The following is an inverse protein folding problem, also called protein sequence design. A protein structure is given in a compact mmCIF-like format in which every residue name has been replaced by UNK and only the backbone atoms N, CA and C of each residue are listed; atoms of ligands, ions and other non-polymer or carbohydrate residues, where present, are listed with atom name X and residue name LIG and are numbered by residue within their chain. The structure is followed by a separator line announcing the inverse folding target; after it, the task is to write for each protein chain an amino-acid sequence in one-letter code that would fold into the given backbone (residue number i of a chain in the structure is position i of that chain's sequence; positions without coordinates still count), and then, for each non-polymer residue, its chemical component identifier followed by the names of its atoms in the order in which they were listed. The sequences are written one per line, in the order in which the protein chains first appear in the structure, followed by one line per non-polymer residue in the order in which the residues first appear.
data_IF_605685803818
#
_entry.id   IF_605685803818
#
_cell.length_a   1.000
_cell.length_b   1.000
_cell.length_c   1.000
_cell.angle_alpha   90.00
_cell.angle_beta   90.00
_cell.angle_gamma   90.00
#
_symmetry.space_group_name_H-M   'P 1'
#
loop_
_entity.id
_entity.type
_entity.pdbx_description
1 polymer ?
#
# COMPACT_ATOMS: atom_id res chain seq x y z
N UNK A 1 59.72 11.53 42.96
CA UNK A 1 59.83 10.89 41.50
C UNK A 1 58.63 9.81 41.60
N UNK A 2 58.05 9.44 40.40
CA UNK A 2 57.05 8.81 39.82
C UNK A 2 57.10 7.33 40.26
N UNK A 3 55.55 6.58 40.39
CA UNK A 3 55.61 5.52 39.28
C UNK A 3 54.23 5.94 38.85
N UNK A 4 53.91 6.29 37.29
CA UNK A 4 53.26 5.14 36.37
C UNK A 4 52.24 4.69 36.36
N UNK A 5 51.44 5.18 35.13
CA UNK A 5 50.10 4.56 34.91
C UNK A 5 49.89 3.16 34.33
N UNK A 6 49.33 2.87 34.80
CA UNK A 6 48.50 1.66 33.94
C UNK A 6 46.71 1.96 33.51
N UNK A 7 46.68 2.30 32.73
CA UNK A 7 45.45 2.68 31.87
C UNK A 7 44.44 1.45 31.88
N UNK A 8 43.13 1.58 32.64
CA UNK A 8 42.41 0.42 32.79
C UNK A 8 41.45 0.71 31.22
N UNK A 9 41.02 0.79 30.38
CA UNK A 9 40.14 1.28 29.04
C UNK A 9 38.90 0.23 29.42
N UNK A 10 38.35 1.05 29.90
CA UNK A 10 36.70 0.43 29.88
C UNK A 10 36.41 0.95 28.65
N UNK A 11 35.92 0.16 27.62
CA UNK A 11 35.51 0.31 26.22
C UNK A 11 33.44 0.15 26.71
N UNK A 12 33.44 1.22 26.79
CA UNK A 12 31.65 1.46 27.01
C UNK A 12 31.25 1.26 25.70
N UNK A 13 30.47 0.15 25.27
CA UNK A 13 29.62 -0.37 24.41
C UNK A 13 28.30 0.65 24.50
N UNK A 14 28.37 1.79 23.66
CA UNK A 14 26.89 2.54 23.98
C UNK A 14 26.09 1.55 23.24
N UNK A 15 25.44 0.47 23.64
CA UNK A 15 23.95 0.42 22.61
C UNK A 15 23.16 1.52 22.55
N UNK A 16 23.45 1.47 21.16
CA UNK A 16 22.45 2.44 20.43
C UNK A 16 20.94 2.12 20.12
N UNK A 17 20.28 2.31 21.96
CA UNK A 17 18.63 1.85 21.99
C UNK A 17 18.11 2.94 20.64
N UNK A 18 17.64 2.04 19.97
CA UNK A 18 16.38 2.67 18.79
C UNK A 18 15.67 3.52 19.79
N UNK A 19 15.85 5.28 19.79
CA UNK A 19 14.92 5.54 20.44
C UNK A 19 13.69 6.34 18.90
N UNK A 20 12.38 5.53 18.79
CA UNK A 20 11.29 6.33 17.87
C UNK A 20 10.76 7.49 18.84
N UNK A 21 10.55 8.38 17.30
CA UNK A 21 10.32 9.76 17.24
C UNK A 21 10.06 10.37 18.68
N UNK A 22 11.05 11.32 18.51
CA UNK A 22 11.23 12.42 19.89
C UNK A 22 9.60 12.65 20.69
N UNK A 23 9.29 12.53 21.69
CA UNK A 23 8.26 13.08 22.34
C UNK A 23 8.13 14.45 22.85
N UNK A 24 6.72 14.97 21.98
CA UNK A 24 6.58 16.14 22.48
C UNK A 24 6.28 16.69 23.09
N UNK A 25 7.10 17.13 24.21
CA UNK A 25 7.71 17.51 25.64
C UNK A 25 7.30 18.75 25.60
N UNK A 26 6.04 19.80 25.62
CA UNK A 26 5.76 21.29 25.60
C UNK A 26 4.52 21.36 26.38
N UNK A 27 4.37 22.28 27.47
CA UNK A 27 4.05 22.23 28.78
C UNK A 27 2.53 22.66 27.62
N UNK A 28 1.53 22.36 28.61
CA UNK A 28 -0.42 22.37 27.93
C UNK A 28 -0.65 24.03 28.69
N UNK A 29 -0.57 24.71 26.93
CA UNK A 29 -1.09 26.01 26.88
C UNK A 29 -2.25 25.50 25.60
N UNK A 30 -3.42 26.40 25.39
CA UNK A 30 -4.16 26.31 24.39
C UNK A 30 -3.34 25.73 22.91
N UNK A 31 -4.03 24.26 22.74
CA UNK A 31 -3.94 23.90 20.94
C UNK A 31 -4.97 24.62 20.41
N UNK A 32 -5.44 25.28 20.04
CA UNK A 32 -6.05 26.00 19.40
C UNK A 32 -6.12 25.43 17.91
N UNK A 33 -7.00 25.63 17.07
CA UNK A 33 -6.78 24.74 15.22
C UNK A 33 -6.09 23.99 15.16
N UNK A 34 -6.18 22.35 14.55
CA UNK A 34 -5.39 21.74 13.95
C UNK A 34 -4.99 22.69 12.55
N UNK A 35 -3.43 22.62 12.82
CA UNK A 35 -2.78 23.52 12.53
C UNK A 35 -2.09 23.07 10.48
N UNK A 36 -3.88 22.94 9.93
CA UNK A 36 -3.79 22.72 8.66
C UNK A 36 -5.18 23.77 7.98
N UNK A 37 -5.86 24.23 8.37
CA UNK A 37 -6.69 25.43 8.11
C UNK A 37 -8.06 24.91 7.72
N UNK A 38 -8.22 23.75 8.64
CA UNK A 38 -9.69 22.84 8.16
C UNK A 38 -10.60 22.79 9.30
N UNK A 39 -11.94 22.79 9.16
CA UNK A 39 -12.43 22.54 10.14
C UNK A 39 -12.44 21.55 11.04
N UNK A 40 -12.44 21.75 12.28
CA UNK A 40 -12.86 20.41 13.38
C UNK A 40 -13.53 19.76 13.35
N UNK A 41 -15.31 20.67 12.51
CA UNK A 41 -16.34 19.49 12.44
C UNK A 41 -16.00 18.74 11.17
N UNK A 42 -16.52 16.80 11.65
CA UNK A 42 -15.68 16.20 10.80
C UNK A 42 -16.62 16.45 9.28
N UNK A 43 -18.04 16.62 10.03
CA UNK A 43 -18.36 16.49 8.67
C UNK A 43 -18.44 17.71 7.63
N UNK A 44 -17.80 18.91 8.24
CA UNK A 44 -17.73 20.08 7.05
C UNK A 44 -16.50 19.30 6.33
N UNK A 45 -15.56 18.90 7.21
CA UNK A 45 -14.27 18.74 6.48
C UNK A 45 -13.57 17.55 5.90
N UNK A 46 -15.25 16.32 5.60
CA UNK A 46 -15.45 15.15 4.85
C UNK A 46 -16.51 14.69 4.48
N UNK A 47 -16.71 15.01 3.08
CA UNK A 47 -18.04 15.18 2.47
C UNK A 47 -18.53 13.67 2.68
N UNK A 48 -19.55 13.56 2.36
CA UNK A 48 -20.59 12.08 2.81
C UNK A 48 -19.71 10.89 1.44
N UNK A 49 -19.64 9.84 1.81
CA UNK A 49 -19.64 8.81 1.19
C UNK A 49 -20.52 8.28 -0.31
N UNK A 50 -19.97 8.20 -1.40
CA UNK A 50 -20.26 7.70 -2.40
C UNK A 50 -19.55 6.39 -2.91
N UNK A 51 -20.03 5.21 -3.15
CA UNK A 51 -19.50 4.11 -3.58
C UNK A 51 -19.19 4.85 -5.27
N UNK A 52 -18.17 4.15 -6.06
CA UNK A 52 -17.73 4.40 -6.92
C UNK A 52 -18.66 3.62 -8.12
N UNK A 53 -19.31 4.26 -8.73
CA UNK A 53 -20.30 3.60 -10.33
C UNK A 53 -18.96 3.03 -10.62
N UNK A 54 -19.35 2.00 -12.14
CA UNK A 54 -18.90 0.81 -12.75
C UNK A 54 -17.70 1.62 -13.83
N UNK A 55 -18.29 3.25 -14.08
CA UNK A 55 -17.66 3.83 -14.84
C UNK A 55 -16.30 4.60 -14.34
N UNK A 56 -16.07 4.68 -12.77
CA UNK A 56 -15.40 5.72 -12.14
C UNK A 56 -13.86 4.49 -12.18
N UNK A 57 -13.26 5.63 -12.19
CA UNK A 57 -11.96 5.04 -11.86
C UNK A 57 -11.32 4.84 -10.53
N UNK A 58 -10.40 3.89 -10.23
CA UNK A 58 -9.66 3.60 -9.11
C UNK A 58 -8.72 2.59 -8.90
N UNK A 59 -7.55 2.97 -7.95
CA UNK A 59 -6.54 2.32 -8.11
C UNK A 59 -5.90 1.16 -7.10
N UNK A 60 -4.30 1.22 -6.92
CA UNK A 60 -4.30 0.11 -5.44
C UNK A 60 -4.08 1.11 -4.31
N UNK A 61 -4.10 2.18 -4.38
CA UNK A 61 -3.70 3.25 -2.90
C UNK A 61 -5.51 3.24 -2.24
N UNK A 62 -5.49 2.73 -0.96
CA UNK A 62 -7.14 3.14 -0.45
C UNK A 62 -6.82 4.22 -0.09
N UNK A 63 -5.92 5.32 0.58
CA UNK A 63 -5.82 6.53 0.30
C UNK A 63 -6.66 7.16 -0.77
N UNK A 64 -6.21 7.28 -1.50
CA UNK A 64 -6.71 7.99 -2.74
C UNK A 64 -8.10 7.45 -3.12
N UNK A 65 -8.72 6.49 -3.36
CA UNK A 65 -9.99 5.82 -3.48
C UNK A 65 -10.97 6.20 -2.34
N UNK A 66 -10.63 6.36 -0.90
CA UNK A 66 -11.05 7.03 -0.05
C UNK A 66 -11.29 8.55 -0.34
N UNK A 67 -10.46 9.04 -0.63
CA UNK A 67 -10.26 10.85 -0.92
C UNK A 67 -11.74 10.67 -2.14
N UNK A 68 -12.15 10.16 -3.20
CA UNK A 68 -12.72 10.00 -4.46
C UNK A 68 -14.02 9.88 -3.54
N UNK A 69 -13.97 8.56 -2.96
CA UNK A 69 -15.10 7.77 -2.34
C UNK A 69 -15.72 9.45 -1.47
N UNK A 70 -14.91 9.68 -0.99
CA UNK A 70 -15.62 10.86 -0.39
C UNK A 70 -15.84 12.52 -1.21
N UNK A 71 -15.44 12.48 -2.78
CA UNK A 71 -15.13 13.57 -3.46
C UNK A 71 -14.33 14.92 -2.77
N UNK A 72 -13.23 14.35 -2.03
CA UNK A 72 -12.00 15.11 -1.48
C UNK A 72 -10.99 15.56 -3.24
N UNK A 73 -10.97 14.80 -4.44
CA UNK A 73 -10.76 14.82 -5.13
C UNK A 73 -11.85 14.12 -6.40
N UNK A 74 -11.65 14.54 -7.53
CA UNK A 74 -12.92 13.95 -8.37
C UNK A 74 -13.34 12.44 -8.30
N UNK A 75 -14.79 12.45 -8.37
CA UNK A 75 -15.41 11.16 -7.43
C UNK A 75 -15.43 9.81 -8.57
N UNK A 76 -15.06 10.54 -9.87
CA UNK A 76 -15.20 9.48 -11.08
C UNK A 76 -13.35 9.47 -11.03
N UNK A 77 -12.54 9.56 -9.86
CA UNK A 77 -10.92 9.07 -9.83
C UNK A 77 -10.41 9.40 -11.40
N UNK A 78 -10.61 10.60 -12.30
CA UNK A 78 -10.26 10.69 -13.68
C UNK A 78 -9.94 12.27 -13.58
N UNK A 79 -9.21 12.84 -14.36
CA UNK A 79 -8.54 13.95 -14.17
C UNK A 79 -7.80 14.87 -13.19
N UNK A 80 -7.21 14.14 -12.43
CA UNK A 80 -6.88 14.76 -11.48
C UNK A 80 -5.49 15.34 -11.58
N UNK A 81 -6.02 16.89 -11.16
CA UNK A 81 -4.83 17.81 -11.21
C UNK A 81 -3.82 17.54 -9.73
N UNK A 82 -2.76 17.08 -9.88
CA UNK A 82 -1.63 17.09 -8.60
C UNK A 82 -1.79 18.19 -7.24
N UNK A 83 -1.95 19.52 -7.44
CA UNK A 83 -2.26 20.26 -6.72
C UNK A 83 -3.79 19.82 -5.78
N UNK A 84 -4.69 19.31 -6.34
CA UNK A 84 -5.83 19.31 -5.44
C UNK A 84 -5.80 17.65 -4.92
N UNK A 85 -4.97 16.81 -5.81
CA UNK A 85 -4.37 15.65 -4.89
C UNK A 85 -3.62 15.90 -3.39
N UNK A 86 -2.62 16.85 -3.95
CA UNK A 86 -2.04 17.68 -2.41
C UNK A 86 -2.43 17.62 -1.12
N UNK A 87 -3.48 19.30 -2.05
CA UNK A 87 -4.66 19.65 -0.69
C UNK A 87 -5.59 18.40 -0.39
N UNK A 88 -6.32 16.88 -1.11
CA UNK A 88 -7.16 16.77 -0.25
C UNK A 88 -6.61 15.83 0.77
N UNK A 89 -4.93 15.60 0.93
CA UNK A 89 -4.36 14.69 1.84
C UNK A 89 -4.49 15.47 2.97
N UNK A 90 -3.85 16.59 3.39
CA UNK A 90 -4.12 17.12 4.38
C UNK A 90 -5.49 17.02 4.91
N UNK A 91 -6.46 17.35 4.40
CA UNK A 91 -8.13 17.82 4.31
C UNK A 91 -8.62 16.30 5.13
N UNK A 92 -8.24 15.13 4.50
CA UNK A 92 -8.89 14.09 4.33
C UNK A 92 -8.14 12.85 5.53
N UNK A 93 -6.70 13.23 5.62
CA UNK A 93 -6.36 12.20 6.89
C UNK A 93 -5.43 12.70 7.58
N UNK A 94 -4.98 14.41 7.21
CA UNK A 94 -4.39 15.02 8.45
C UNK A 94 -2.99 15.09 8.34
N UNK A 95 -2.07 14.19 7.19
CA UNK A 95 -1.04 13.99 6.66
C UNK A 95 -0.36 15.84 5.93
N UNK A 96 0.48 16.06 6.74
CA UNK A 96 1.10 17.22 5.98
C UNK A 96 1.44 17.43 4.35
N UNK A 97 1.27 18.20 3.30
CA UNK A 97 1.77 18.26 2.15
C UNK A 97 3.55 17.84 1.90
N UNK A 98 4.27 17.54 2.90
CA UNK A 98 5.83 17.23 2.77
C UNK A 98 6.01 15.82 2.46
N UNK A 99 4.86 15.02 3.06
CA UNK A 99 4.43 13.46 3.43
C UNK A 99 4.26 12.76 2.26
N UNK A 100 3.28 13.63 1.25
CA UNK A 100 3.11 13.03 -0.24
C UNK A 100 4.19 13.62 -1.45
N UNK A 101 5.07 14.14 -1.37
CA UNK A 101 5.74 14.55 -2.41
C UNK A 101 6.81 13.48 -2.99
N UNK A 102 7.18 12.52 -2.31
CA UNK A 102 7.31 11.39 -3.49
C UNK A 102 6.79 10.74 -4.14
N UNK A 103 5.61 10.41 -3.78
CA UNK A 103 4.79 9.79 -3.93
C UNK A 103 3.84 10.33 -4.84
N UNK A 104 3.43 11.82 -4.56
CA UNK A 104 2.57 12.71 -5.91
C UNK A 104 3.78 13.02 -6.80
N UNK A 105 5.28 12.40 -6.62
CA UNK A 105 6.51 12.77 -8.08
C UNK A 105 6.54 11.31 -8.49
N UNK A 106 6.30 10.22 -7.86
CA UNK A 106 6.08 8.93 -8.32
C UNK A 106 4.80 8.82 -9.83
N UNK A 107 3.78 9.29 -8.95
CA UNK A 107 2.18 9.63 -9.87
C UNK A 107 2.55 10.08 -11.02
N UNK A 108 3.39 11.29 -11.37
CA UNK A 108 3.63 12.20 -12.44
C UNK A 108 4.47 10.93 -13.55
N UNK A 109 5.66 10.69 -12.86
CA UNK A 109 6.72 9.55 -13.48
C UNK A 109 5.73 8.07 -14.14
N UNK A 110 4.86 7.69 -13.01
CA UNK A 110 3.80 6.46 -13.35
C UNK A 110 2.34 7.08 -14.52
N UNK A 111 2.61 8.31 -14.77
CA UNK A 111 1.74 8.27 -15.89
C UNK A 111 2.34 8.44 -17.14
N UNK A 112 3.31 9.45 -17.21
CA UNK A 112 3.89 10.07 -17.89
C UNK A 112 4.89 8.41 -18.98
N UNK A 113 4.99 7.35 -17.91
CA UNK A 113 5.25 6.19 -18.42
C UNK A 113 4.53 5.07 -18.82
N UNK A 114 3.35 5.24 -18.46
CA UNK A 114 2.04 4.59 -19.16
C UNK A 114 1.76 5.52 -20.33
N UNK A 115 1.55 6.52 -20.69
CA UNK A 115 1.00 7.72 -21.56
C UNK A 115 1.37 7.41 -22.78
N UNK A 116 2.98 7.35 -22.36
CA UNK A 116 4.28 7.63 -23.44
C UNK A 116 4.66 8.88 -23.77
N UNK A 117 3.73 10.08 -23.11
CA UNK A 117 3.75 11.66 -23.02
C UNK A 117 3.93 11.91 -21.78
N UNK A 118 4.13 13.52 -22.19
CA UNK A 118 4.27 13.97 -20.50
C UNK A 118 3.05 14.52 -20.03
N UNK A 119 2.98 14.14 -18.51
CA UNK A 119 1.09 14.47 -18.17
C UNK A 119 1.42 15.81 -17.10
N UNK A 120 2.74 16.51 -17.65
CA UNK A 120 2.74 18.22 -17.31
C UNK A 120 2.38 18.81 -18.59
N UNK A 121 2.75 19.88 -18.56
CA UNK A 121 1.97 21.14 -19.81
C UNK A 121 2.07 22.31 -18.90
N UNK A 122 2.50 23.07 -19.29
CA UNK A 122 2.92 24.90 -19.07
C UNK A 122 1.64 25.65 -18.64
N UNK A 123 0.51 24.43 -19.31
CA UNK A 123 -0.92 24.74 -19.08
C UNK A 123 -1.44 25.01 -18.25
N UNK A 124 -0.58 23.78 -17.23
CA UNK A 124 -1.46 23.06 -16.08
C UNK A 124 -0.42 23.92 -14.79
N UNK A 125 0.07 24.92 -15.01
CA UNK A 125 0.87 26.00 -13.96
C UNK A 125 1.62 25.27 -13.40
N UNK A 126 2.55 24.31 -13.90
CA UNK A 126 3.98 23.44 -13.23
C UNK A 126 3.42 22.54 -12.38
N UNK A 127 1.87 21.75 -13.07
CA UNK A 127 1.47 21.19 -12.58
C UNK A 127 1.47 19.44 -12.99
N UNK A 128 0.73 18.07 -12.61
CA UNK A 128 0.64 17.23 -13.95
C UNK A 128 -1.07 17.18 -13.47
N UNK A 129 -1.70 16.29 -14.56
CA UNK A 129 -2.85 15.58 -14.65
C UNK A 129 -2.50 14.23 -14.86
N UNK A 130 -3.14 13.56 -13.85
CA UNK A 130 -3.42 12.28 -13.70
C UNK A 130 -4.66 12.10 -13.87
N UNK A 131 -4.49 11.14 -15.50
CA UNK A 131 -5.31 10.92 -16.53
C UNK A 131 -6.75 10.01 -15.32
N UNK A 132 -6.60 9.38 -14.92
CA UNK A 132 -7.31 8.20 -13.91
C UNK A 132 -6.40 7.58 -13.01
N UNK A 133 -6.99 7.38 -11.56
CA UNK A 133 -6.73 6.43 -10.58
C UNK A 133 -5.88 5.11 -11.14
N UNK A 134 -6.56 4.09 -12.06
CA UNK A 134 -6.23 2.75 -12.12
C UNK A 134 -4.89 3.00 -12.66
N UNK A 135 -4.30 3.66 -14.02
CA UNK A 135 -2.88 4.02 -14.09
C UNK A 135 -1.77 3.08 -12.75
N UNK A 136 -1.88 3.93 -11.89
CA UNK A 136 -1.34 3.45 -10.70
C UNK A 136 -0.70 2.06 -10.14
N UNK A 137 -1.68 1.69 -10.64
CA UNK A 137 -1.94 -0.26 -10.43
C UNK A 137 -0.95 -1.01 -11.80
N UNK A 138 -0.06 0.01 -12.57
CA UNK A 138 1.10 -0.04 -13.84
C UNK A 138 1.73 -1.24 -12.77
N UNK A 139 2.30 -2.29 -12.24
CA UNK A 139 2.96 -3.28 -12.24
C UNK A 139 4.07 -2.89 -12.08
N UNK A 140 5.46 -3.23 -11.02
CA UNK A 140 6.97 -3.23 -10.77
C UNK A 140 6.86 -1.96 -11.40
N UNK A 141 6.02 -0.49 -10.61
CA UNK A 141 6.55 0.77 -11.10
C UNK A 141 6.15 1.62 -9.60
N UNK A 142 5.34 2.21 -9.21
CA UNK A 142 4.76 2.64 -8.19
C UNK A 142 3.89 1.30 -7.47
N UNK A 143 3.33 0.64 -8.26
CA UNK A 143 2.36 -0.55 -7.55
C UNK A 143 3.46 -1.59 -7.70
N UNK A 144 3.37 -2.48 -6.32
CA UNK A 144 4.73 -3.55 -6.15
C UNK A 144 4.21 -4.46 -5.37
N UNK A 145 4.93 -6.03 -5.50
CA UNK A 145 4.38 -7.05 -5.23
C UNK A 145 4.36 -7.31 -3.27
N UNK A 146 3.66 -8.03 -3.24
CA UNK A 146 3.50 -8.15 -1.62
C UNK A 146 2.58 -7.36 -0.93
N UNK A 147 1.83 -6.39 -1.45
CA UNK A 147 0.69 -5.57 -0.53
C UNK A 147 -0.03 -6.07 0.25
N UNK A 148 -0.44 -5.28 1.18
CA UNK A 148 -0.69 -6.01 2.61
C UNK A 148 -2.15 -6.64 2.22
N UNK A 149 -2.86 -5.70 1.12
CA UNK A 149 -4.14 -6.43 0.68
C UNK A 149 -4.86 -6.44 -0.97
N UNK A 150 -4.05 -6.39 -1.58
CA UNK A 150 -4.13 -6.22 -2.66
C UNK A 150 -3.67 -7.86 -3.20
N UNK A 151 -3.65 -8.97 -4.15
CA UNK A 151 -2.87 -9.45 -4.66
C UNK A 151 -1.90 -8.86 -5.80
N UNK A 152 -0.93 -9.80 -5.78
CA UNK A 152 0.12 -9.68 -6.59
C UNK A 152 -0.39 -9.81 -8.21
N UNK A 153 -0.09 -8.87 -9.35
CA UNK A 153 -0.45 -8.64 -10.67
C UNK A 153 -0.23 -10.44 -11.35
N UNK A 154 0.78 -10.95 -11.03
CA UNK A 154 0.90 -12.40 -11.52
C UNK A 154 1.05 -13.79 -10.52
N UNK A 155 -0.27 -13.42 -9.26
CA UNK A 155 -0.42 -14.04 -8.08
C UNK A 155 -1.10 -15.20 -8.91
N UNK A 156 -0.79 -16.98 -8.06
CA UNK A 156 -1.85 -17.91 -7.97
C UNK A 156 -1.26 -18.18 -9.49
N UNK A 157 -0.48 -18.00 -10.39
CA UNK A 157 -0.31 -18.52 -11.49
C UNK A 157 -1.61 -17.79 -12.69
N UNK A 158 -2.21 -17.54 -12.33
CA UNK A 158 -3.36 -16.21 -13.25
C UNK A 158 -3.45 -16.81 -14.65
N UNK A 159 -3.59 -17.81 -14.77
CA UNK A 159 -3.95 -18.30 -15.61
C UNK A 159 -3.45 -18.07 -16.93
N UNK A 160 -1.74 -17.30 -17.29
CA UNK A 160 -1.40 -17.19 -18.84
C UNK A 160 -2.07 -15.76 -18.82
N UNK A 161 -2.71 -15.21 -17.68
CA UNK A 161 -3.53 -13.39 -17.55
C UNK A 161 -3.20 -12.72 -16.30
N UNK A 162 -3.59 -11.59 -16.29
CA UNK A 162 -3.62 -10.67 -15.04
C UNK A 162 -4.37 -10.81 -14.25
N UNK A 163 -3.71 -10.95 -12.81
CA UNK A 163 -4.93 -10.81 -11.65
C UNK A 163 -5.28 -8.74 -10.82
N UNK A 164 -6.02 -9.52 -10.19
CA UNK A 164 -6.81 -7.92 -9.88
C UNK A 164 -5.69 -7.65 -8.74
N UNK A 165 -4.67 -6.69 -9.45
CA UNK A 165 -3.41 -6.07 -8.38
C UNK A 165 -3.96 -4.86 -7.69
N UNK A 166 -5.17 -4.40 -8.00
CA UNK A 166 -5.52 -2.70 -8.10
C UNK A 166 -6.39 -2.97 -6.90
N UNK A 167 -7.62 -3.57 -6.59
CA UNK A 167 -8.42 -3.62 -6.07
C UNK A 167 -8.56 -3.93 -4.46
N UNK A 168 -9.28 -3.90 -3.28
CA UNK A 168 -9.14 -4.43 -2.43
C UNK A 168 -9.40 -6.01 -2.57
N UNK A 169 -8.25 -7.02 -1.66
CA UNK A 169 -8.79 -8.38 -1.19
C UNK A 169 -8.88 -8.29 0.04
N UNK A 170 -10.15 -8.90 0.83
CA UNK A 170 -10.63 -9.20 2.00
C UNK A 170 -9.57 -10.37 2.39
N UNK A 171 -9.66 -11.54 1.65
CA UNK A 171 -8.57 -12.49 1.82
C UNK A 171 -7.05 -12.14 2.17
N UNK A 172 -6.51 -11.60 1.17
CA UNK A 172 -5.12 -11.00 1.32
C UNK A 172 -5.10 -10.43 2.87
N UNK A 173 -6.14 -9.02 3.02
CA UNK A 173 -5.75 -8.38 3.83
C UNK A 173 -5.54 -8.87 5.62
N UNK A 174 -6.98 -10.45 5.16
CA UNK A 174 -6.99 -10.82 6.53
C UNK A 174 -5.58 -12.00 6.81
N UNK A 175 -4.82 -12.10 6.02
CA UNK A 175 -3.56 -13.36 5.78
C UNK A 175 -2.53 -11.73 6.57
N UNK A 176 -2.73 -10.27 6.19
CA UNK A 176 -1.72 -9.37 7.25
C UNK A 176 -2.47 -9.56 8.56
N UNK A 177 -3.14 -9.42 8.88
CA UNK A 177 -4.42 -9.09 10.23
C UNK A 177 -3.96 -10.50 11.14
N UNK A 178 -4.16 -11.59 10.27
CA UNK A 178 -3.64 -12.78 11.11
C UNK A 178 -2.12 -13.31 11.75
N UNK A 179 -1.23 -11.71 11.36
CA UNK A 179 0.09 -11.90 11.97
C UNK A 179 -0.13 -11.38 13.49
N UNK A 180 -0.84 -10.71 13.53
CA UNK A 180 -1.35 -10.21 14.94
C UNK A 180 -2.38 -10.56 15.92
N UNK A 181 -1.39 -11.82 16.19
CA UNK A 181 -2.60 -12.82 17.26
C UNK A 181 -4.01 -12.97 16.24
N UNK A 182 -4.11 -13.19 14.96
CA UNK A 182 -4.64 -14.21 14.80
C UNK A 182 -6.14 -12.95 14.64
N UNK A 183 -6.05 -12.01 14.56
CA UNK A 183 -6.84 -10.75 14.50
C UNK A 183 -7.96 -10.37 13.61
N UNK A 184 -9.07 -11.22 14.03
CA UNK A 184 -10.34 -11.51 12.94
C UNK A 184 -11.53 -10.16 13.57
N UNK A 185 -11.80 -8.75 12.02
CA UNK A 185 -12.51 -7.72 12.97
C UNK A 185 -14.01 -8.89 13.12
N UNK A 186 -14.36 -7.54 14.10
CA UNK A 186 -15.91 -8.13 14.84
C UNK A 186 -16.75 -6.86 14.66
N UNK A 187 -18.01 -7.18 14.71
CA UNK A 187 -19.41 -6.44 15.11
C UNK A 187 -19.42 -6.34 16.16
N UNK A 188 -19.68 -5.70 17.42
CA UNK A 188 -18.93 -4.69 17.59
C UNK A 188 -17.23 -4.75 17.36
N UNK A 189 -16.66 -3.85 16.59
CA UNK A 189 -14.82 -3.76 16.80
C UNK A 189 -14.09 -4.07 18.25
N UNK A 190 -13.45 -4.72 18.16
CA UNK A 190 -12.54 -4.99 19.21
C UNK A 190 -11.40 -3.93 18.65
N UNK A 191 -11.34 -3.32 19.81
CA UNK A 191 -9.92 -2.08 20.07
C UNK A 191 -8.46 -3.36 19.87
N UNK A 192 -7.79 -3.62 19.10
CA UNK A 192 -6.14 -3.81 19.07
C UNK A 192 -4.81 -3.08 18.47
N UNK A 193 -4.14 -3.26 18.72
CA UNK A 193 -3.05 -2.22 18.60
C UNK A 193 -1.95 -3.01 18.01
N UNK A 194 -1.46 -2.89 16.60
CA UNK A 194 0.27 -3.61 16.27
C UNK A 194 1.20 -2.78 16.03
N UNK A 195 2.45 -2.85 16.78
CA UNK A 195 3.75 -2.21 16.63
C UNK A 195 4.29 -2.07 15.42
N UNK A 196 5.70 -1.59 16.02
CA UNK A 196 6.56 -1.75 14.95
C UNK A 196 6.93 -3.30 14.16
N UNK A 197 7.06 -4.06 15.27
CA UNK A 197 7.72 -5.82 15.19
C UNK A 197 6.53 -6.33 14.63
N UNK A 198 4.86 -6.09 14.89
CA UNK A 198 3.67 -6.57 14.38
C UNK A 198 3.96 -6.13 12.70
N UNK A 199 4.21 -4.75 12.75
CA UNK A 199 3.88 -4.68 10.66
C UNK A 199 5.29 -5.54 10.12
N UNK A 200 6.90 -5.46 11.06
CA UNK A 200 7.66 -6.17 10.76
C UNK A 200 7.64 -7.34 10.04
N UNK A 201 6.88 -8.28 11.18
CA UNK A 201 6.14 -10.05 10.83
C UNK A 201 5.17 -10.02 9.79
N UNK A 202 4.23 -8.64 9.86
CA UNK A 202 3.68 -8.36 8.43
C UNK A 202 4.33 -8.33 7.04
N UNK A 203 4.52 -7.53 7.24
CA UNK A 203 5.37 -7.42 5.17
C UNK A 203 6.35 -8.54 4.99
N UNK A 204 7.11 -9.50 6.43
CA UNK A 204 7.74 -10.89 5.84
C UNK A 204 6.91 -12.09 5.35
N UNK A 205 5.60 -11.82 5.97
CA UNK A 205 4.85 -13.15 5.70
C UNK A 205 4.22 -12.79 4.98
N UNK A 206 4.24 -11.20 4.24
CA UNK A 206 3.32 -11.26 2.97
C UNK A 206 4.49 -11.59 1.78
N UNK A 207 5.77 -10.90 1.69
CA UNK A 207 6.97 -11.36 1.25
C UNK A 207 6.97 -12.81 0.88
N UNK A 208 7.02 -13.51 2.53
CA UNK A 208 7.36 -14.93 2.07
C UNK A 208 6.06 -15.76 1.18
N UNK A 209 4.80 -15.14 1.42
CA UNK A 209 3.37 -15.82 0.80
C UNK A 209 3.98 -15.58 -0.93
N UNK A 210 3.91 -14.02 -1.51
CA UNK A 210 4.11 -14.05 -2.70
C UNK A 210 5.22 -14.18 -3.17
N UNK A 211 6.36 -14.59 -2.88
CA UNK A 211 7.90 -15.06 -3.34
C UNK A 211 7.13 -16.67 -3.66
N UNK A 212 6.59 -17.48 -2.66
CA UNK A 212 5.64 -18.69 -3.51
C UNK A 212 4.47 -18.77 -4.12
N UNK A 213 4.01 -17.93 -4.32
CA UNK A 213 2.39 -17.37 -4.96
C UNK A 213 2.46 -16.74 -6.14
N UNK A 214 3.28 -16.46 -6.34
CA UNK A 214 3.56 -15.52 -7.75
C UNK A 214 4.44 -16.33 -8.90
N UNK A 215 4.15 -15.89 -9.90
CA UNK A 215 4.62 -16.70 -11.50
C UNK A 215 6.15 -16.51 -11.28
N UNK A 216 6.50 -17.59 -11.41
CA UNK A 216 8.37 -17.87 -11.25
C UNK A 216 8.90 -16.64 -11.89
N UNK A 217 9.77 -16.00 -11.23
CA UNK A 217 10.37 -14.98 -12.01
C UNK A 217 9.74 -13.41 -12.04
N UNK A 218 8.12 -13.30 -11.63
CA UNK A 218 7.91 -12.29 -11.72
C UNK A 218 8.33 -11.48 -9.91
N UNK A 219 7.71 -12.45 -9.32
CA UNK A 219 7.87 -11.49 -7.47
C UNK A 219 9.32 -10.66 -7.44
N UNK A 220 9.19 -9.55 -7.12
CA UNK A 220 9.87 -8.86 -6.78
C UNK A 220 9.79 -8.50 -5.17
N UNK A 221 11.24 -8.28 -4.47
CA UNK A 221 11.13 -7.51 -3.17
C UNK A 221 10.88 -6.16 -3.45
N UNK A 222 10.15 -5.31 -3.00
CA UNK A 222 10.09 -3.58 -3.00
C UNK A 222 9.96 -3.49 -1.23
N UNK A 223 10.49 -3.28 -0.53
CA UNK A 223 10.98 -3.13 0.97
C UNK A 223 10.82 -1.72 1.05
N UNK A 224 11.06 -0.72 -0.48
CA UNK A 224 10.99 0.69 0.24
C UNK A 224 9.72 0.95 0.06
N UNK A 225 9.10 1.28 -0.73
CA UNK A 225 7.93 1.63 -0.69
C UNK A 225 6.71 0.54 -0.10
N UNK A 226 7.06 -0.50 0.79
CA UNK A 226 5.94 -1.18 1.40
C UNK A 226 6.68 -0.42 2.51
N UNK A 227 7.42 0.03 3.31
CA UNK A 227 7.63 0.47 4.17
C UNK A 227 7.51 2.05 4.42
N UNK A 228 7.77 2.52 2.86
CA UNK A 228 6.80 4.05 3.10
C UNK A 228 5.46 4.52 3.57
N UNK A 229 4.78 2.84 3.04
CA UNK A 229 3.30 2.93 3.04
C UNK A 229 2.57 2.43 4.45
N UNK A 230 3.89 1.55 4.86
CA UNK A 230 3.70 1.55 6.62
C UNK A 230 3.59 2.56 7.16
N UNK A 231 4.54 3.80 7.45
CA UNK A 231 4.41 5.32 7.34
C UNK A 231 3.13 5.75 7.12
N UNK A 232 2.76 5.70 6.36
CA UNK A 232 1.11 6.08 6.10
C UNK A 232 -0.13 5.33 6.55
N UNK A 233 0.29 4.06 6.34
CA UNK A 233 -0.77 3.67 7.86
C UNK A 233 -0.34 3.79 9.44
N UNK A 234 0.50 3.79 9.72
CA UNK A 234 0.80 4.18 11.09
C UNK A 234 0.04 5.70 11.16
N UNK A 235 0.47 6.59 10.42
CA UNK A 235 0.10 7.94 10.53
C UNK A 235 -1.50 8.03 10.16
N UNK A 236 -2.12 7.21 9.49
CA UNK A 236 -3.70 7.40 9.55
C UNK A 236 -4.31 6.68 10.21
N UNK A 237 -3.80 5.84 11.34
CA UNK A 237 -4.48 5.15 12.13
C UNK A 237 -4.01 4.54 13.46
N UNK A 238 -3.09 5.58 13.82
CA UNK A 238 -2.19 5.21 15.12
C UNK A 238 -3.51 5.86 16.05
N UNK A 239 -3.54 4.70 17.13
CA UNK A 239 -4.57 5.21 18.28
C UNK A 239 -4.40 6.65 18.94
N UNK A 240 -5.31 7.36 18.90
CA UNK A 240 -5.10 8.81 19.51
C UNK A 240 -6.95 8.97 19.70
N UNK A 241 -6.43 10.39 20.95
CA UNK A 241 -7.63 11.20 21.10
C UNK A 241 -9.11 11.61 20.62
N UNK A 242 -9.60 12.02 20.66
CA UNK A 242 -10.99 12.62 20.15
C UNK A 242 -10.19 14.07 19.32
N UNK A 243 -9.11 14.83 20.32
CA UNK A 243 -8.23 15.68 19.50
C UNK A 243 -7.38 15.57 18.58
N UNK A 244 -7.33 14.58 18.26
CA UNK A 244 -6.22 13.43 17.34
C UNK A 244 -4.41 13.81 17.54
N UNK A 245 -4.27 13.74 19.59
CA UNK A 245 -3.03 13.48 19.49
C UNK A 245 -2.87 11.98 20.47
N UNK A 246 -1.83 11.73 20.06
CA UNK A 246 -1.17 10.39 20.09
C UNK A 246 -1.81 9.76 21.47
N UNK A 247 -1.96 8.70 21.47
CA UNK A 247 -2.46 8.20 22.91
C UNK A 247 -1.06 7.26 23.23
N UNK A 248 -0.13 7.81 24.22
CA UNK A 248 1.45 7.05 24.29
C UNK A 248 2.53 8.00 23.73
N UNK A 249 3.41 7.39 23.95
CA UNK A 249 4.85 7.47 23.14
C UNK A 249 5.24 7.20 22.37
N UNK A 250 4.89 6.29 21.85
CA UNK A 250 5.13 5.82 20.51
C UNK A 250 3.85 5.25 19.99
N UNK A 251 3.57 5.21 18.52
CA UNK A 251 2.52 4.77 17.42
C UNK A 251 2.41 3.73 17.49
N UNK A 252 1.43 3.43 17.62
CA UNK A 252 0.59 1.54 17.53
C UNK A 252 -0.52 1.43 16.54
N UNK A 253 -1.28 1.00 15.42
CA UNK A 253 -1.87 0.99 14.87
C UNK A 253 -3.13 0.70 15.26
N UNK A 254 -4.12 1.03 15.36
CA UNK A 254 -5.32 0.27 15.83
C UNK A 254 -6.09 -0.34 13.97
N UNK A 255 -5.92 -1.62 14.47
CA UNK A 255 -6.46 -2.69 13.92
C UNK A 255 -7.88 -2.89 13.14
N UNK A 256 -8.72 -2.51 14.03
CA UNK A 256 -10.05 -1.96 13.71
C UNK A 256 -9.90 -0.53 12.57
N UNK A 257 -9.38 0.63 12.74
CA UNK A 257 -8.82 1.59 11.99
C UNK A 257 -8.71 0.98 10.72
N UNK A 258 -7.54 -0.04 10.63
CA UNK A 258 -6.64 0.10 9.63
C UNK A 258 -7.80 -0.69 8.59
N UNK A 259 -8.28 -2.28 9.31
CA UNK A 259 -9.14 -2.92 8.49
C UNK A 259 -10.41 -1.85 8.08
N UNK A 260 -10.91 -1.12 8.88
CA UNK A 260 -12.00 -0.55 7.99
C UNK A 260 -11.79 0.60 7.21
N UNK A 261 -10.79 1.41 7.04
CA UNK A 261 -10.17 2.00 5.90
C UNK A 261 -10.19 1.50 4.75
N UNK A 262 -8.88 0.05 4.83
CA UNK A 262 -9.10 -0.85 3.68
C UNK A 262 -10.10 -1.27 2.80
N UNK A 263 -10.78 -2.08 4.00
CA UNK A 263 -12.35 -2.06 3.65
C UNK A 263 -13.35 -1.39 2.64
N UNK A 264 -13.81 -0.84 3.57
CA UNK A 264 -14.66 0.44 3.42
C UNK A 264 -14.14 1.47 2.42
N UNK A 265 -12.93 1.93 2.48
CA UNK A 265 -12.09 2.77 0.93
C UNK A 265 -13.08 4.24 1.80
N UNK A 266 -13.07 4.38 2.98
CA UNK A 266 -13.60 5.37 3.89
C UNK A 266 -13.33 5.36 5.02
N UNK A 267 -13.27 6.87 5.67
CA UNK A 267 -12.92 7.17 7.08
C UNK A 267 -13.78 6.29 8.55
N UNK A 268 -13.01 5.84 9.25
CA UNK A 268 -13.30 5.23 10.48
C UNK A 268 -13.93 6.14 11.26
N UNK A 269 -14.87 7.26 10.81
CA UNK A 269 -15.67 8.36 12.07
C UNK A 269 -16.14 7.23 13.28
N UNK A 270 -17.16 6.50 12.45
CA UNK A 270 -18.24 6.30 13.54
C UNK A 270 -17.44 5.04 14.16
N UNK A 271 -16.26 4.59 14.45
CA UNK A 271 -15.06 4.34 15.82
C UNK A 271 -14.21 4.96 16.21
N UNK A 272 -15.20 6.45 16.18
CA UNK A 272 -14.10 7.40 16.76
C UNK A 272 -12.64 7.87 16.31
N UNK A 273 -12.52 7.43 15.27
CA UNK A 273 -11.62 7.99 14.25
C UNK A 273 -11.92 9.75 14.07
N UNK A 274 -10.47 10.40 14.54
CA UNK A 274 -10.35 11.66 13.33
C UNK A 274 -8.98 12.00 13.00
N UNK A 275 -9.02 12.81 12.05
CA UNK A 275 -7.65 13.08 10.76
C UNK A 275 -6.26 13.27 12.06
N UNK A 276 -5.35 12.82 11.84
CA UNK A 276 -3.75 13.17 12.79
C UNK A 276 -4.02 14.63 12.76
N UNK A 277 -2.94 15.40 13.37
CA UNK A 277 -2.13 16.84 13.24
C UNK A 277 -1.34 16.75 12.55
N UNK A 278 -1.62 17.41 11.27
CA UNK A 278 -0.41 17.96 9.75
C UNK A 278 1.35 18.22 10.72
N UNK A 279 0.96 18.76 11.68
CA UNK A 279 2.55 18.88 12.71
C UNK A 279 2.91 17.04 13.17
N UNK A 280 2.37 16.42 13.09
CA UNK A 280 2.84 15.45 13.85
C UNK A 280 2.73 14.10 12.35
N UNK A 281 1.66 14.26 11.37
CA UNK A 281 1.70 13.44 10.54
C UNK A 281 2.19 14.01 9.34
N UNK A 282 4.02 13.87 9.18
CA UNK A 282 5.08 14.63 8.11
C UNK A 282 6.04 13.60 7.41
N UNK A 283 6.62 13.95 6.66
CA UNK A 283 7.89 13.20 5.92
C UNK A 283 8.68 12.11 7.10
N UNK A 284 9.05 13.05 8.30
CA UNK A 284 9.56 12.71 9.05
C UNK A 284 8.78 11.77 10.07
N UNK A 285 7.96 11.65 10.32
CA UNK A 285 7.04 10.93 10.90
C UNK A 285 7.42 9.45 10.43
N UNK A 286 6.83 9.61 8.53
CA UNK A 286 6.33 8.61 7.92
C UNK A 286 8.25 7.73 8.23
N UNK A 287 8.66 8.58 7.49
CA UNK A 287 10.19 7.85 7.41
C UNK A 287 10.73 7.30 8.93
N UNK A 288 10.42 7.94 9.86
CA UNK A 288 10.59 7.39 11.03
C UNK A 288 9.95 5.80 11.39
N UNK A 289 8.60 5.99 11.40
CA UNK A 289 8.17 4.49 11.22
C UNK A 289 8.58 3.75 10.31
N UNK A 290 9.23 3.83 9.40
CA UNK A 290 9.90 2.95 7.81
C UNK A 290 11.07 2.03 8.80
N UNK A 291 12.04 3.40 8.96
CA UNK A 291 12.86 2.63 9.63
C UNK A 291 13.02 1.98 11.31
N UNK A 292 11.96 2.40 12.29
CA UNK A 292 11.62 1.76 13.37
C UNK A 292 11.24 0.47 12.94
N UNK A 293 10.07 -0.12 11.92
CA UNK A 293 9.72 -1.00 11.37
C UNK A 293 10.77 -2.34 10.76
N UNK A 294 11.77 -1.65 10.16
CA UNK A 294 12.28 -2.45 9.19
C UNK A 294 13.92 -2.93 10.68
N UNK A 295 13.94 -1.94 11.59
CA UNK A 295 14.91 -2.35 12.88
C UNK A 295 14.18 -2.67 14.02
N UNK A 296 13.20 -3.48 13.86
CA UNK A 296 12.18 -3.97 15.17
C UNK A 296 12.75 -5.57 15.04
N UNK A 297 12.84 -6.42 16.17
CA UNK A 297 13.62 -7.55 16.19
C UNK A 297 12.53 -8.94 15.54
N UNK A 298 13.20 -9.27 14.93
CA UNK A 298 12.34 -10.47 14.31
C UNK A 298 11.59 -11.46 15.16
N UNK A 299 10.93 -12.10 15.26
CA UNK A 299 10.44 -12.69 16.01
C UNK A 299 9.88 -14.19 15.60
N UNK A 300 9.61 -14.09 14.33
CA UNK A 300 9.53 -15.71 13.59
C UNK A 300 10.10 -15.03 11.95
N UNK A 301 10.65 -16.22 11.66
CA UNK A 301 11.49 -15.95 10.36
C UNK A 301 10.35 -16.85 9.09
N UNK A 302 9.61 -16.63 8.43
CA UNK A 302 8.66 -17.19 6.82
C UNK A 302 9.72 -17.76 5.87
N UNK A 303 9.58 -18.84 5.90
CA UNK A 303 10.28 -20.00 5.34
C UNK A 303 10.80 -19.98 3.37
N UNK A 304 10.06 -18.76 3.08
CA UNK A 304 10.08 -18.36 1.99
C UNK A 304 10.20 -17.00 1.38
N UNK A 305 11.34 -16.63 1.99
CA UNK A 305 11.71 -15.17 2.42
C UNK A 305 12.64 -14.82 1.06
N UNK A 306 13.06 -13.86 -0.32
CA UNK A 306 13.87 -13.47 -0.84
C UNK A 306 15.04 -13.30 0.09
N UNK A 307 16.50 -13.10 -0.37
CA UNK A 307 17.61 -12.86 -0.23
C UNK A 307 17.78 -11.37 0.67
N UNK A 308 17.49 -11.13 1.49
CA UNK A 308 18.15 -9.34 2.15
C UNK A 308 16.76 -9.02 3.13
N UNK A 309 15.41 -9.67 2.89
CA UNK A 309 14.18 -9.49 3.38
C UNK A 309 14.37 -8.85 4.78
N UNK A 310 15.53 -10.13 5.37
CA UNK A 310 15.68 -9.71 7.04
C UNK A 310 16.93 -8.80 7.62
N UNK A 311 17.11 -7.82 5.94
CA UNK A 311 18.05 -6.88 6.33
C UNK A 311 17.51 -5.52 7.08
N UNK A 312 17.94 -4.77 8.11
CA UNK A 312 17.78 -4.02 9.33
C UNK A 312 17.32 -2.49 9.01
N UNK A 313 18.27 -2.46 7.32
CA UNK A 313 18.82 -1.07 7.34
C UNK A 313 18.73 -1.15 5.56
N UNK A 314 17.82 0.00 5.11
CA UNK A 314 18.12 0.07 3.63
C UNK A 314 17.82 1.80 3.61
N UNK A 315 17.54 1.72 2.62
CA UNK A 315 17.62 3.33 1.83
C UNK A 315 16.04 3.98 2.13
N UNK A 316 15.68 4.78 1.92
CA UNK A 316 14.20 4.91 2.09
C UNK A 316 13.78 5.33 0.73
N UNK A 317 12.37 5.01 0.60
CA UNK A 317 11.60 5.34 -0.43
C UNK A 317 12.17 6.56 -1.39
N UNK A 318 12.39 6.47 -2.25
CA UNK A 318 12.83 7.25 -3.30
C UNK A 318 12.13 8.12 -4.32
N UNK A 319 12.56 8.46 -5.43
CA UNK A 319 11.79 8.75 -6.61
C UNK A 319 11.97 7.79 -7.61
N UNK A 320 10.87 7.58 -8.53
CA UNK A 320 11.29 6.61 -9.55
C UNK A 320 11.86 7.04 -10.55
N UNK A 321 12.51 6.24 -11.55
CA UNK A 321 13.67 7.28 -12.70
C UNK A 321 12.38 7.46 -13.66
N UNK A 322 12.77 8.75 -13.80
CA UNK A 322 12.66 9.24 -15.29
C UNK A 322 12.49 8.39 -15.93
N UNK A 323 11.10 7.64 -16.81
CA UNK A 323 11.34 6.83 -18.00
C UNK A 323 10.88 7.30 -19.51
N UNK A 324 11.43 7.16 -20.62
CA UNK A 324 11.09 7.35 -21.52
C UNK A 324 10.21 6.04 -21.79
N UNK A 325 9.79 6.49 -22.90
CA UNK A 325 8.13 5.34 -23.69
C UNK A 325 8.97 4.06 -23.37
N UNK A 326 8.42 2.86 -22.72
CA UNK A 326 8.40 1.35 -22.83
C UNK A 326 7.17 0.95 -22.65
N UNK A 327 7.58 -0.54 -22.77
CA UNK A 327 6.34 -1.73 -23.12
C UNK A 327 5.63 -1.78 -21.72
N UNK A 328 4.88 -1.21 -22.09
CA UNK A 328 3.83 -0.98 -20.54
C UNK A 328 2.59 -2.57 -20.38
N UNK A 329 2.48 -2.89 -19.18
CA UNK A 329 1.52 -4.41 -18.55
C UNK A 329 0.17 -3.93 -18.65
N UNK A 330 -0.57 -4.58 -19.75
CA UNK A 330 -2.04 -4.19 -19.48
C UNK A 330 -2.70 -3.96 -18.30
N UNK A 331 -3.00 -3.19 -17.85
CA UNK A 331 -3.88 -2.80 -16.48
C UNK A 331 -4.98 -3.52 -16.49
N UNK A 332 -5.46 -3.94 -15.25
CA UNK A 332 -6.61 -4.55 -14.81
C UNK A 332 -7.64 -3.52 -15.13
N UNK A 333 -8.93 -4.39 -15.93
CA UNK A 333 -9.98 -3.72 -16.74
C UNK A 333 -11.40 -4.09 -16.15
N UNK A 334 -11.34 -4.36 -14.13
CA UNK A 334 -12.77 -4.89 -14.00
C UNK A 334 -13.19 -3.70 -13.52
N UNK A 335 -14.78 -3.58 -12.80
CA UNK A 335 -15.24 -2.69 -12.28
C UNK A 335 -14.58 -2.28 -10.87
N UNK A 336 -14.30 -0.96 -10.54
CA UNK A 336 -13.77 -0.29 -9.66
C UNK A 336 -14.58 -1.46 -7.89
N UNK A 337 -14.16 -1.80 -7.17
CA UNK A 337 -14.16 -2.29 -6.19
C UNK A 337 -15.17 -0.88 -5.10
N UNK A 338 -16.28 -1.79 -4.36
CA UNK A 338 -17.16 -0.82 -4.03
C UNK A 338 -17.33 -1.28 -2.46
N UNK A 339 -17.38 -0.56 -1.69
CA UNK A 339 -17.35 -1.11 -0.27
C UNK A 339 -19.02 -1.94 0.09
N UNK A 340 -18.61 -3.03 0.70
CA UNK A 340 -20.28 -3.66 0.42
C UNK A 340 -21.03 -2.94 1.67
N UNK A 341 -20.66 -2.58 3.00
CA UNK A 341 -21.52 -1.95 3.63
C UNK A 341 -22.10 -0.31 4.10
N UNK A 342 -21.25 -0.16 2.74
CA UNK A 342 -21.92 1.54 2.39
C UNK A 342 -21.79 1.98 3.85
N UNK A 343 -20.94 2.54 4.07
CA UNK A 343 -20.46 3.42 5.56
C UNK A 343 -21.32 4.52 6.13
N UNK A 344 -21.05 4.36 7.10
CA UNK A 344 -22.58 5.25 8.22
C UNK A 344 -21.91 6.81 8.01
N UNK A 345 -23.06 8.23 7.47
CA UNK A 345 -22.74 9.36 6.98
C UNK A 345 -21.95 9.99 8.47
N UNK A 346 -20.74 10.67 7.75
CA UNK A 346 -20.60 11.55 8.74
C UNK A 346 -21.37 12.78 9.31
N UNK A 347 -22.18 12.56 10.76
CA UNK A 347 -22.74 13.30 11.33
C UNK A 347 -22.24 14.62 11.38
N UNK A 348 -22.67 15.93 11.84
CA UNK A 348 -22.62 16.76 12.45
C UNK A 348 -22.51 16.84 14.21
N UNK A 349 -21.65 17.00 14.49
CA UNK A 349 -21.50 16.97 16.75
C UNK A 349 -22.64 16.88 17.34
N UNK A 350 -23.81 16.69 17.38
CA UNK A 350 -24.91 17.18 17.84
C UNK A 350 -25.00 16.32 18.89
N UNK A 351 -25.06 16.34 20.55
CA UNK A 351 -24.73 15.62 21.41
C UNK A 351 -25.81 14.52 21.35
N UNK A 352 -25.93 13.54 22.53
CA UNK A 352 -25.89 12.37 22.58
C UNK A 352 -26.31 11.09 21.39
N UNK A 353 -25.81 9.85 22.14
CA UNK A 353 -26.21 9.09 22.91
C UNK A 353 -26.85 7.69 22.39
N UNK A 354 -26.35 6.64 21.74
CA UNK A 354 -27.03 5.65 21.60
C UNK A 354 -28.27 5.51 20.46
N UNK A 355 -27.90 4.76 19.39
CA UNK A 355 -29.09 3.82 18.47
C UNK A 355 -27.93 3.48 18.08
N UNK A 356 -28.00 1.65 18.03
CA UNK A 356 -27.20 0.56 17.34
C UNK A 356 -28.04 0.80 15.49
N UNK A 357 -27.65 0.64 14.82
CA UNK A 357 -28.04 -0.01 13.06
C UNK A 357 -28.85 -1.00 13.48
N UNK A 358 -30.11 -0.87 12.44
CA UNK A 358 -30.55 -2.48 12.00
C UNK A 358 -30.22 -2.47 10.85
N UNK A 359 -30.21 -4.08 10.79
CA UNK A 359 -29.64 -5.11 9.40
C UNK A 359 -30.91 -5.08 8.37
N UNK A 360 -30.04 -5.29 6.87
CA UNK A 360 -30.69 -5.07 6.12
C UNK A 360 -29.99 -6.40 4.98
N UNK A 361 -30.07 -7.34 4.78
CA UNK A 361 -30.76 -8.03 3.67
C UNK A 361 -30.25 -7.74 2.33
N UNK A 362 -29.19 -8.84 1.99
CA UNK A 362 -28.71 -9.17 0.69
C UNK A 362 -29.99 -9.75 -0.20
N UNK A 363 -29.80 -9.01 -1.80
CA UNK A 363 -29.93 -9.70 -2.92
C UNK A 363 -29.11 -9.65 -3.98
N UNK A 364 -28.09 -10.96 -4.81
CA UNK A 364 -27.72 -11.06 -5.72
C UNK A 364 -28.00 -11.06 -6.98
N UNK A 365 -27.54 -10.88 -8.01
CA UNK A 365 -27.84 -11.06 -9.24
C UNK A 365 -26.20 -11.61 -10.35
N UNK A 366 -26.68 -12.28 -10.89
CA UNK A 366 -24.90 -13.15 -11.38
C UNK A 366 -25.68 -12.05 -13.20
N UNK A 367 -24.18 -11.87 -13.79
CA UNK A 367 -24.71 -12.27 -14.86
C UNK A 367 -22.97 -12.74 -15.84
N UNK A 368 -22.98 -13.41 -16.71
CA UNK A 368 -21.84 -14.13 -17.24
C UNK A 368 -21.35 -13.21 -18.69
N UNK A 369 -20.10 -13.28 -18.94
CA UNK A 369 -19.36 -13.07 -20.21
C UNK A 369 -18.11 -12.54 -20.64
N UNK A 370 -16.97 -12.93 -20.97
CA UNK A 370 -16.69 -13.59 -22.08
C UNK A 370 -15.13 -14.56 -21.96
N UNK A 371 -15.04 -15.70 -21.25
CA UNK A 371 -13.96 -16.31 -21.10
C UNK A 371 -13.48 -17.83 -21.29
N UNK A 372 -14.51 -18.11 -22.59
CA UNK A 372 -14.83 -19.54 -22.92
C UNK A 372 -13.40 -20.72 -23.87
N UNK A 373 -12.66 -19.69 -24.63
CA UNK A 373 -11.38 -19.89 -25.21
C UNK A 373 -9.99 -20.16 -24.32
N UNK A 374 -9.79 -19.48 -23.09
CA UNK A 374 -8.19 -19.54 -22.41
C UNK A 374 -8.76 -20.02 -21.06
N UNK A 375 -10.09 -20.76 -20.72
CA UNK A 375 -9.76 -21.02 -19.54
C UNK A 375 -9.46 -22.73 -19.40
N UNK A 376 -10.02 -23.85 -20.56
CA UNK A 376 -9.36 -24.84 -20.97
C UNK A 376 -7.29 -25.37 -20.05
N UNK A 377 -6.30 -24.11 -20.51
CA UNK A 377 -5.24 -24.56 -20.36
C UNK A 377 -5.30 -23.89 -19.02
N UNK A 378 -5.34 -22.82 -18.46
CA UNK A 378 -5.68 -22.41 -17.41
C UNK A 378 -6.05 -23.45 -16.29
N UNK A 379 -6.85 -24.15 -16.61
CA UNK A 379 -7.45 -25.13 -15.40
C UNK A 379 -6.53 -25.93 -14.80
N UNK A 380 -5.56 -26.26 -15.56
CA UNK A 380 -4.90 -27.32 -15.74
C UNK A 380 -3.41 -26.91 -14.97
N UNK A 381 -2.94 -25.61 -14.55
CA UNK A 381 -1.90 -25.13 -14.03
C UNK A 381 -2.16 -24.95 -12.51
N UNK A 382 -3.66 -24.65 -12.19
CA UNK A 382 -3.88 -24.57 -10.88
C UNK A 382 -4.08 -25.95 -10.43
N UNK A 383 -4.68 -27.04 -11.00
CA UNK A 383 -4.69 -28.27 -10.72
C UNK A 383 -3.55 -28.91 -10.48
N UNK A 384 -2.20 -28.95 -11.31
CA UNK A 384 -1.09 -29.59 -10.91
C UNK A 384 -0.11 -28.69 -11.59
N UNK A 385 0.67 -28.11 -10.11
CA UNK A 385 1.83 -28.15 -9.88
C UNK A 385 3.01 -28.56 -10.20
N UNK A 386 2.99 -29.65 -10.51
CA UNK A 386 4.45 -30.36 -11.13
C UNK A 386 4.07 -30.04 -12.91
N UNK A 387 3.54 -29.84 -13.37
CA UNK A 387 3.43 -28.88 -14.90
C UNK A 387 4.04 -28.02 -15.24
N UNK A 388 3.70 -27.11 -13.53
CA UNK A 388 4.85 -25.89 -13.75
C UNK A 388 6.22 -25.92 -13.65
N UNK A 389 6.66 -27.25 -12.60
CA UNK A 389 7.96 -27.25 -12.37
C UNK A 389 8.71 -28.19 -13.48
N UNK A 390 7.88 -29.33 -14.38
CA UNK A 390 8.40 -29.24 -15.70
C UNK A 390 8.51 -27.97 -16.55
N UNK A 391 7.95 -27.09 -16.71
CA UNK A 391 7.53 -26.35 -17.43
C UNK A 391 8.50 -25.18 -17.30
N UNK A 392 9.15 -24.88 -16.05
CA UNK A 392 10.13 -24.09 -15.40
C UNK A 392 11.71 -24.91 -15.58
N UNK A 393 11.62 -26.00 -15.89
CA UNK A 393 12.52 -26.82 -15.98
C UNK A 393 13.15 -27.23 -17.32
N UNK A 394 12.44 -27.05 -17.99
CA UNK A 394 12.31 -26.62 -19.81
C UNK A 394 12.73 -25.62 -20.38
N UNK A 395 12.46 -24.85 -20.16
CA UNK A 395 12.99 -23.05 -19.95
C UNK A 395 13.89 -22.79 -19.53
N UNK A 396 14.13 -22.87 -18.63
CA UNK A 396 15.65 -22.37 -17.75
C UNK A 396 15.43 -22.13 -16.28
N UNK A 397 16.24 -21.50 -16.16
CA UNK A 397 16.06 -20.62 -14.53
C UNK A 397 15.57 -18.93 -15.24
N UNK A 398 14.60 -18.17 -14.22
CA UNK A 398 13.91 -17.28 -14.30
C UNK A 398 14.76 -16.35 -14.20
N UNK A 399 14.88 -15.01 -15.22
CA UNK A 399 15.70 -14.23 -15.23
C UNK A 399 15.81 -13.36 -13.51
N UNK A 400 17.21 -12.63 -13.74
CA UNK A 400 17.27 -11.65 -12.63
C UNK A 400 16.13 -10.78 -12.16
N UNK A 401 15.71 -10.99 -10.44
CA UNK A 401 14.52 -9.84 -10.36
C UNK A 401 15.07 -8.61 -10.15
N UNK A 402 13.99 -7.50 -10.55
CA UNK A 402 13.89 -6.09 -10.87
C UNK A 402 14.04 -5.36 -9.79
N UNK A 403 15.13 -4.52 -10.05
CA UNK A 403 14.83 -3.23 -8.92
C UNK A 403 14.87 -1.82 -8.86
N UNK A 404 13.62 -1.38 -9.47
CA UNK A 404 13.02 -0.18 -10.10
C UNK A 404 13.79 0.63 -8.84
N UNK A 405 13.67 0.91 -7.54
CA UNK A 405 14.02 1.13 -6.42
C UNK A 405 15.98 1.53 -6.34
N UNK A 406 16.42 0.65 -6.98
CA UNK A 406 17.97 0.79 -7.52
C UNK A 406 18.35 2.00 -8.12
N UNK A 407 18.72 3.00 -7.09
CA UNK A 407 19.13 4.46 -7.73
C UNK A 407 19.77 4.67 -8.92
N UNK A 408 19.80 3.67 -9.39
CA UNK A 408 21.03 3.64 -10.80
C UNK A 408 20.60 2.71 -12.37
N UNK A 409 19.38 2.74 -12.30
CA UNK A 409 18.72 2.12 -13.30
C UNK A 409 18.22 3.20 -14.28
N UNK A 410 18.72 3.09 -15.51
CA UNK A 410 18.34 4.21 -16.29
C UNK A 410 17.07 3.65 -17.13
N UNK A 411 16.43 4.06 -17.67
CA UNK A 411 14.99 3.94 -18.48
C UNK A 411 15.03 2.68 -19.28
N UNK A 412 16.39 2.70 -20.59
CA UNK A 412 16.84 1.46 -21.36
C UNK A 412 16.93 0.00 -20.44
N UNK A 413 17.73 0.63 -19.56
CA UNK A 413 17.99 -0.67 -18.69
C UNK A 413 16.58 -1.27 -18.08
N UNK A 414 15.65 -0.83 -17.81
CA UNK A 414 14.25 -1.23 -16.82
C UNK A 414 13.70 -1.56 -18.49
N UNK A 415 13.85 -0.87 -19.60
CA UNK A 415 12.98 -1.48 -20.49
C UNK A 415 13.27 -2.58 -21.01
N UNK A 416 14.77 -3.11 -21.09
CA UNK A 416 15.40 -4.65 -21.33
C UNK A 416 15.20 -5.62 -20.61
N UNK A 417 15.04 -5.10 -19.36
CA UNK A 417 14.56 -5.77 -18.35
C UNK A 417 13.54 -6.58 -18.27
N UNK A 418 12.48 -5.60 -18.42
CA UNK A 418 10.83 -5.90 -18.77
C UNK A 418 10.58 -6.95 -19.79
N UNK A 419 11.64 -6.69 -21.32
CA UNK A 419 11.42 -7.36 -22.37
C UNK A 419 11.75 -9.22 -21.82
N UNK A 420 12.88 -9.16 -21.24
CA UNK A 420 13.93 -10.43 -20.71
C UNK A 420 12.29 -10.99 -19.67
N UNK A 421 11.60 -10.92 -18.85
CA UNK A 421 11.05 -11.02 -18.17
C UNK A 421 9.75 -11.67 -18.95
N UNK A 422 9.07 -10.86 -19.75
CA UNK A 422 8.04 -10.84 -20.73
C UNK A 422 8.03 -12.08 -21.69
N UNK A 423 9.27 -12.19 -21.86
CA UNK A 423 9.97 -13.52 -23.04
C UNK A 423 10.01 -14.48 -22.22
N UNK A 424 10.57 -14.56 -20.90
CA UNK A 424 10.66 -15.59 -19.92
C UNK A 424 9.14 -16.40 -19.54
N UNK A 425 8.47 -15.28 -19.18
CA UNK A 425 6.73 -15.72 -19.65
C UNK A 425 6.30 -16.04 -20.01
N UNK A 426 6.45 -15.71 -21.47
CA UNK A 426 6.00 -16.03 -22.77
C UNK A 426 6.29 -17.84 -23.56
N UNK A 427 7.99 -17.97 -22.76
CA UNK A 427 8.56 -19.37 -23.28
C UNK A 427 7.45 -20.40 -21.89
N UNK A 428 7.29 -19.78 -20.77
CA UNK A 428 6.92 -20.76 -19.56
C UNK A 428 5.59 -21.26 -19.80
N UNK A 429 4.84 -20.46 -20.23
CA UNK A 429 3.38 -20.16 -20.98
C UNK A 429 3.39 -21.27 -22.16
N UNK A 430 4.33 -21.31 -22.70
CA UNK A 430 4.60 -22.20 -24.17
C UNK A 430 4.93 -23.50 -24.14
N UNK A 431 5.55 -23.72 -23.15
CA UNK A 431 6.04 -25.29 -22.15
C UNK A 431 4.91 -25.92 -22.03
N UNK A 432 4.29 -24.99 -20.61
CA UNK A 432 3.17 -25.32 -19.92
C UNK A 432 1.94 -26.02 -21.20
N UNK A 433 1.63 -25.51 -22.27
CA UNK A 433 0.74 -25.68 -23.18
C UNK A 433 0.72 -26.69 -23.87
N UNK A 434 2.53 -26.95 -24.04
CA UNK A 434 2.99 -28.21 -24.59
C UNK A 434 2.90 -29.27 -23.69
N UNK A 435 3.26 -29.58 -22.60
CA UNK A 435 3.18 -30.42 -21.36
C UNK A 435 1.36 -30.77 -21.33
N UNK A 436 0.54 -29.52 -21.53
CA UNK A 436 -0.80 -29.82 -20.76
C UNK A 436 -1.78 -30.60 -22.16
N UNK A 437 -0.75 -30.41 -23.63
CA UNK A 437 -1.65 -30.61 -24.53
C UNK A 437 -1.57 -32.44 -24.75
N UNK A 438 -3.07 -33.06 -25.12
CA UNK A 438 -3.32 -34.47 -25.32
C UNK A 438 -1.60 -35.77 -25.81
#
# INVERSE_FOLDING_TARGET
MRPSKKLFAFVASFCELSTAYPSLGGSAESLEKRWDGFSNDLSVRIPPYIAPGPDDSRGPCPGLNTLANHGLINRNGKNLNSNDILKAFPRGFGINTNGFFTALHNFEVVCEYVNGVTCGTPENDGTFILTNLTLLGEPHTFEHGHSFSREDYRQKYAHGGITDNNYFNSTIMQKSLNVVNKYKPSNPPKVKRADYQDFDQIRLQRESQQNINDFPGWFQENIPPTLFETGFIFGATFDRDSKGNMIGTTPSVRLDWWDFWFREESFPTQLGWVPAHTSVFDINFITSVSKAVLAAPITSTPKSLPAGATNSVQDPAGNLPEAGPAVTFPLFGGPPYAAPTAPAAIMPAKNKRDAAPQAASTTASDEVTAASVLSSVASKVSEVPAILASATSIVGSAPPKFNFYEQTLDASSVSAQVAVAQSYESAVIAAITSLAGP
#
